data_IF_404763547005
#
_entry.id   IF_404763547005
#
_cell.length_a   1.000
_cell.length_b   1.000
_cell.length_c   1.000
_cell.angle_alpha   90.00
_cell.angle_beta   90.00
_cell.angle_gamma   90.00
#
_symmetry.space_group_name_H-M   'P 1'
#
loop_
_entity.id
_entity.type
_entity.pdbx_description
1 polymer ?
#
# COMPACT_ATOMS: atom_id res chain seq x y z
N UNK A 1 4.34 -5.50 -22.97
CA UNK A 1 3.28 -4.96 -23.56
C UNK A 1 2.08 -5.73 -24.07
N UNK A 2 2.18 -5.78 -25.57
CA UNK A 2 1.05 -6.71 -26.44
C UNK A 2 0.15 -7.64 -24.66
N UNK A 3 0.80 -8.72 -24.39
CA UNK A 3 0.06 -9.38 -23.22
C UNK A 3 -0.52 -8.21 -22.51
N UNK A 4 -0.01 -7.13 -21.43
CA UNK A 4 -0.74 -6.29 -21.37
C UNK A 4 -2.21 -6.09 -21.49
N UNK A 5 -1.95 -5.33 -22.64
CA UNK A 5 -2.93 -4.63 -23.61
C UNK A 5 -4.28 -5.40 -23.94
N UNK A 6 -3.87 -7.06 -24.18
CA UNK A 6 -4.70 -7.55 -24.03
C UNK A 6 -5.23 -8.26 -23.13
N UNK A 7 -5.03 -8.28 -21.58
CA UNK A 7 -5.56 -8.50 -20.87
C UNK A 7 -6.13 -7.45 -19.90
N UNK A 8 -5.97 -6.14 -20.43
CA UNK A 8 -6.37 -4.94 -20.10
C UNK A 8 -8.32 -5.18 -20.51
N UNK A 9 -8.18 -5.44 -21.72
CA UNK A 9 -9.49 -5.71 -22.82
C UNK A 9 -10.36 -6.56 -21.94
N UNK A 10 -9.61 -8.31 -22.11
CA UNK A 10 -10.33 -9.19 -21.64
C UNK A 10 -11.13 -8.87 -19.76
N UNK A 11 -10.57 -8.16 -19.05
CA UNK A 11 -10.24 -8.15 -17.80
C UNK A 11 -11.65 -7.11 -17.60
N UNK A 12 -11.68 -5.61 -18.12
CA UNK A 12 -12.33 -4.91 -18.14
C UNK A 12 -13.88 -5.07 -18.84
N UNK A 13 -14.24 -6.15 -20.02
CA UNK A 13 -15.24 -6.16 -20.86
C UNK A 13 -16.04 -7.43 -19.47
N UNK A 14 -15.42 -7.76 -18.15
CA UNK A 14 -16.37 -8.85 -17.27
C UNK A 14 -16.86 -7.85 -16.42
N UNK A 15 -16.86 -6.49 -16.62
CA UNK A 15 -18.11 -5.58 -15.88
C UNK A 15 -17.54 -5.70 -14.59
N UNK A 16 -16.51 -5.92 -13.85
CA UNK A 16 -16.49 -6.16 -12.70
C UNK A 16 -16.54 -4.74 -11.87
N UNK A 17 -16.81 -4.59 -10.40
CA UNK A 17 -16.23 -3.77 -9.17
C UNK A 17 -15.29 -2.41 -9.57
N UNK A 18 -14.71 -2.86 -10.69
CA UNK A 18 -12.94 -2.46 -10.60
C UNK A 18 -12.72 -2.48 -11.93
N UNK A 19 -11.36 -1.90 -12.27
CA UNK A 19 -10.89 -1.34 -13.93
C UNK A 19 -9.43 -1.48 -13.51
N UNK A 20 -8.91 -2.16 -14.81
CA UNK A 20 -7.42 -2.13 -14.77
C UNK A 20 -7.19 -1.22 -16.42
N UNK A 21 -6.02 -1.02 -15.79
CA UNK A 21 -5.43 -0.03 -17.38
C UNK A 21 -4.05 -0.01 -17.29
N UNK A 22 -3.61 0.56 -18.79
CA UNK A 22 -1.95 0.51 -19.05
C UNK A 22 -1.41 1.37 -18.18
N UNK A 23 -0.20 1.27 -17.56
CA UNK A 23 0.41 1.92 -16.92
C UNK A 23 1.87 2.06 -17.01
N UNK A 24 2.91 3.17 -16.83
CA UNK A 24 4.22 2.34 -16.39
C UNK A 24 4.91 1.32 -16.36
N UNK A 25 4.23 0.16 -15.89
CA UNK A 25 4.50 -1.14 -15.76
C UNK A 25 4.31 -2.11 -16.98
N UNK A 26 3.36 -1.84 -17.87
CA UNK A 26 2.89 -2.13 -18.58
C UNK A 26 3.76 -3.17 -20.10
N UNK A 27 4.83 -2.79 -19.72
CA UNK A 27 5.84 -3.41 -20.33
C UNK A 27 7.03 -4.57 -19.60
N UNK A 28 6.34 -4.76 -17.97
CA UNK A 28 6.77 -5.84 -18.07
C UNK A 28 6.36 -6.92 -17.17
N UNK A 29 6.76 -7.93 -17.43
CA UNK A 29 6.76 -9.22 -17.08
C UNK A 29 5.94 -9.55 -15.26
N UNK A 30 4.84 -10.61 -15.28
CA UNK A 30 4.75 -10.41 -13.48
C UNK A 30 6.07 -11.07 -12.81
N UNK A 31 7.09 -11.54 -13.43
CA UNK A 31 8.12 -11.96 -12.53
C UNK A 31 9.13 -10.45 -12.49
N UNK A 32 9.50 -9.88 -13.50
CA UNK A 32 10.17 -8.55 -13.60
C UNK A 32 9.59 -7.42 -12.55
N UNK A 33 7.93 -7.34 -12.74
CA UNK A 33 7.32 -6.67 -11.75
C UNK A 33 7.74 -6.98 -9.77
N UNK A 34 7.62 -8.22 -9.82
CA UNK A 34 7.75 -8.71 -8.27
C UNK A 34 9.40 -8.64 -7.79
N UNK A 35 10.20 -9.18 -8.62
CA UNK A 35 11.15 -8.78 -8.54
C UNK A 35 12.48 -7.44 -8.20
N UNK A 36 11.35 -6.09 -9.07
CA UNK A 36 12.00 -4.73 -8.95
C UNK A 36 10.68 -4.59 -7.75
N UNK A 37 9.95 -4.67 -7.56
CA UNK A 37 9.12 -3.89 -6.46
C UNK A 37 8.48 -4.25 -5.61
N UNK A 38 8.12 -5.79 -5.36
CA UNK A 38 7.64 -6.53 -4.36
C UNK A 38 8.77 -6.84 -3.53
N UNK A 39 9.13 -6.51 -2.85
CA UNK A 39 10.34 -6.56 -1.57
C UNK A 39 9.86 -6.47 0.10
N UNK A 40 8.79 -6.14 0.00
CA UNK A 40 8.41 -7.13 1.96
C UNK A 40 8.77 -8.71 1.83
N UNK A 41 10.05 -8.57 3.25
CA UNK A 41 10.16 -9.68 3.65
C UNK A 41 9.63 -9.75 5.05
N UNK A 42 9.19 -10.72 5.22
CA UNK A 42 8.21 -11.05 5.93
C UNK A 42 8.65 -11.53 7.71
N UNK A 43 8.79 -10.34 8.89
CA UNK A 43 9.64 -10.47 9.53
C UNK A 43 9.79 -11.87 10.05
N UNK A 44 11.05 -12.52 10.84
CA UNK A 44 10.96 -13.46 11.63
C UNK A 44 9.63 -13.46 12.41
N UNK A 45 9.21 -14.64 13.07
CA UNK A 45 8.27 -14.18 14.19
C UNK A 45 9.07 -13.80 15.62
N UNK A 46 10.07 -13.53 15.61
CA UNK A 46 10.93 -13.02 16.84
C UNK A 46 11.73 -11.62 17.01
N UNK A 47 11.15 -10.84 15.59
CA UNK A 47 11.80 -9.23 15.60
C UNK A 47 11.81 -8.25 16.80
N UNK A 48 10.63 -8.53 17.68
CA UNK A 48 10.30 -8.03 18.93
C UNK A 48 10.41 -8.50 20.13
N UNK A 49 10.91 -9.82 19.70
CA UNK A 49 11.00 -10.67 21.20
C UNK A 49 11.94 -9.88 22.46
N UNK A 50 11.33 -9.84 23.63
CA UNK A 50 12.09 -9.25 24.42
C UNK A 50 11.98 -7.36 24.66
N UNK A 51 10.97 -6.77 23.61
CA UNK A 51 10.68 -5.41 23.78
C UNK A 51 9.37 -5.71 24.74
N UNK A 52 9.54 -4.35 25.55
CA UNK A 52 8.45 -3.96 26.28
C UNK A 52 7.15 -3.78 25.65
N UNK A 53 6.49 -4.54 25.94
CA UNK A 53 4.64 -4.12 25.10
C UNK A 53 3.89 -3.16 25.95
N UNK A 54 3.94 -1.77 25.06
CA UNK A 54 3.36 -0.81 25.83
C UNK A 54 2.35 -0.62 25.85
N UNK A 55 1.53 -1.93 25.49
CA UNK A 55 -0.32 -2.12 25.74
C UNK A 55 -0.65 -1.87 24.32
N UNK A 56 -2.03 -2.34 24.14
CA UNK A 56 -2.94 -1.72 22.50
C UNK A 56 -4.08 -1.06 22.95
N UNK A 57 -4.44 0.07 22.23
CA UNK A 57 -5.44 0.65 21.93
C UNK A 57 -6.36 -0.13 22.55
N UNK A 58 -7.28 0.21 23.71
CA UNK A 58 -8.66 -0.19 23.19
C UNK A 58 -9.85 1.33 23.20
N UNK A 59 -10.44 0.89 22.33
CA UNK A 59 -11.51 1.95 21.82
C UNK A 59 -12.43 1.97 22.91
N UNK A 60 -13.12 3.68 23.26
CA UNK A 60 -13.65 3.55 24.06
C UNK A 60 -15.23 3.28 23.77
N UNK A 61 -15.49 3.29 23.42
CA UNK A 61 -17.26 3.49 22.51
C UNK A 61 -17.16 4.30 22.34
N UNK A 62 -16.74 5.65 21.97
CA UNK A 62 -17.62 6.92 21.35
C UNK A 62 -17.49 6.77 20.12
N UNK A 63 -19.02 7.00 19.90
CA UNK A 63 -19.47 7.11 18.23
C UNK A 63 -18.32 7.09 17.44
N UNK A 64 -18.32 6.48 15.75
CA UNK A 64 -17.27 7.03 14.94
C UNK A 64 -17.58 7.62 13.65
N UNK A 65 -17.35 8.32 12.87
CA UNK A 65 -17.61 8.53 11.50
C UNK A 65 -18.18 7.42 10.72
N UNK A 66 -19.27 7.77 9.55
CA UNK A 66 -19.58 6.73 9.12
C UNK A 66 -18.49 6.30 7.70
N UNK A 67 -17.48 7.18 7.21
CA UNK A 67 -16.37 7.19 6.74
C UNK A 67 -15.44 8.38 7.25
N UNK A 68 -14.56 7.90 7.14
CA UNK A 68 -12.95 8.80 7.03
C UNK A 68 -12.03 8.91 5.98
N UNK A 69 -11.77 10.30 5.07
CA UNK A 69 -10.69 10.24 4.42
C UNK A 69 -9.64 11.39 4.42
N UNK A 70 -8.64 10.97 5.08
CA UNK A 70 -7.16 11.37 5.75
C UNK A 70 -6.69 12.77 5.25
N UNK A 71 -6.77 11.84 3.60
CA UNK A 71 -6.63 13.32 2.84
C UNK A 71 -7.30 14.73 2.55
N UNK A 72 -8.50 14.51 2.96
CA UNK A 72 -9.09 15.96 3.42
C UNK A 72 -9.07 16.31 4.70
N UNK A 73 -8.20 15.90 5.39
CA UNK A 73 -7.85 16.43 6.58
C UNK A 73 -6.09 16.99 6.72
N UNK A 74 -5.70 17.21 5.24
CA UNK A 74 -4.28 17.35 5.34
C UNK A 74 -3.23 16.15 5.74
N UNK A 75 -3.86 14.74 6.82
CA UNK A 75 -2.55 14.24 7.35
C UNK A 75 -2.69 12.89 6.07
N UNK A 76 -2.34 13.50 5.11
CA UNK A 76 -1.75 12.54 4.23
C UNK A 76 -0.60 13.44 3.04
N UNK A 77 0.30 12.90 2.79
CA UNK A 77 1.68 13.93 1.70
C UNK A 77 1.00 13.32 0.60
N UNK A 78 1.64 14.34 -0.30
CA UNK A 78 1.81 13.52 -1.84
C UNK A 78 2.32 12.40 -2.19
N UNK A 79 1.65 11.36 -2.92
CA UNK A 79 1.92 10.19 -3.10
C UNK A 79 3.51 9.87 -3.85
N UNK A 80 4.30 9.39 -2.64
CA UNK A 80 5.80 8.90 -3.66
C UNK A 80 5.89 7.62 -4.09
N UNK A 81 7.34 7.57 -4.92
CA UNK A 81 7.17 6.42 -5.86
C UNK A 81 9.15 5.60 -5.27
N UNK A 82 8.31 4.11 -4.86
CA UNK A 82 10.12 3.69 -3.75
C UNK A 82 10.87 3.11 -5.28
N UNK A 83 10.33 3.33 -6.32
CA UNK A 83 11.20 2.71 -7.56
C UNK A 83 11.40 1.81 -7.60
N UNK A 84 12.21 0.98 -7.89
CA UNK A 84 12.82 -0.20 -7.91
C UNK A 84 13.70 -0.95 -6.54
N UNK A 85 13.10 -0.34 -5.50
CA UNK A 85 13.95 -0.46 -4.25
C UNK A 85 12.78 -1.36 -3.47
N UNK A 86 13.33 -2.28 -2.65
CA UNK A 86 12.04 -3.08 -2.08
C UNK A 86 11.87 -2.38 -0.60
N UNK A 87 11.81 -1.37 -0.61
CA UNK A 87 11.30 -0.16 0.52
C UNK A 87 10.04 0.22 0.73
N UNK A 88 9.04 -0.44 0.03
CA UNK A 88 7.36 -0.11 0.50
C UNK A 88 7.38 -0.54 2.18
N UNK A 89 7.80 -1.37 3.04
CA UNK A 89 7.83 -1.14 4.16
C UNK A 89 7.91 0.12 5.11
N UNK A 90 9.10 0.78 4.67
CA UNK A 90 9.74 2.07 5.13
C UNK A 90 8.94 3.25 4.39
N UNK A 91 8.08 3.60 3.02
CA UNK A 91 7.35 3.71 2.67
C UNK A 91 5.69 3.96 3.37
N UNK A 92 5.48 2.98 4.00
CA UNK A 92 4.00 2.22 4.67
C UNK A 92 4.32 2.96 5.78
N UNK A 93 6.21 2.76 6.75
CA UNK A 93 5.89 3.19 8.27
C UNK A 93 6.08 4.83 8.56
N UNK A 94 6.76 5.14 7.03
CA UNK A 94 6.52 6.74 7.01
C UNK A 94 5.88 7.26 7.07
N UNK A 95 4.74 7.07 6.06
CA UNK A 95 3.37 7.72 5.48
C UNK A 95 2.26 7.66 7.01
N UNK A 96 2.33 6.72 7.47
CA UNK A 96 2.16 6.34 8.76
C UNK A 96 2.42 7.37 10.11
N UNK A 97 3.86 7.44 9.84
CA UNK A 97 4.35 8.26 10.82
C UNK A 97 3.61 10.23 10.56
N UNK A 98 3.86 9.86 9.35
CA UNK A 98 3.65 11.93 8.64
C UNK A 98 2.19 12.12 9.00
N UNK A 99 0.83 11.10 8.82
CA UNK A 99 -0.26 11.29 9.00
C UNK A 99 -0.49 11.39 10.79
N UNK A 100 0.33 10.41 11.39
CA UNK A 100 0.18 10.41 13.36
C UNK A 100 0.70 12.41 13.09
N UNK A 101 1.50 12.93 12.69
CA UNK A 101 2.20 14.13 13.55
C UNK A 101 1.51 15.22 12.97
N UNK A 102 0.46 15.14 11.88
CA UNK A 102 -0.28 15.70 11.45
C UNK A 102 -2.09 15.85 12.25
N UNK A 103 -2.06 14.74 12.87
CA UNK A 103 -3.33 14.61 13.58
C UNK A 103 -2.87 14.99 14.50
#
# INVERSE_FOLDING_TARGET
>A
FNKSYAYVQAENAKGLPYRVALNDFADQTPDEFQAGRLGLLAPASKVWAGLPHLGTHRYSGATLAHSVDWTEKGAVTVVKNQKQCGSCWAFSTTGALEGAWQI
#
